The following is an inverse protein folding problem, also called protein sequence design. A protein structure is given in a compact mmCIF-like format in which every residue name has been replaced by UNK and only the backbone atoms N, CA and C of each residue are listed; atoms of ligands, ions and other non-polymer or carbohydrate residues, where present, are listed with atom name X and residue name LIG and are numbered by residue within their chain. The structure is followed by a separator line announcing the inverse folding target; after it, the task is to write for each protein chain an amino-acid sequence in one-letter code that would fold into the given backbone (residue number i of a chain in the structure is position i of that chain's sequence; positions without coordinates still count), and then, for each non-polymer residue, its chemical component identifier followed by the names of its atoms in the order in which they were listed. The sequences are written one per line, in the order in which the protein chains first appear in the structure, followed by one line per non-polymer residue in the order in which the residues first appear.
data_IF_905349802022
#
_entry.id   IF_905349802022
#
_cell.length_a   1.000
_cell.length_b   1.000
_cell.length_c   1.000
_cell.angle_alpha   90.00
_cell.angle_beta   90.00
_cell.angle_gamma   90.00
#
_symmetry.space_group_name_H-M   'P 1'
#
loop_
_entity.id
_entity.type
_entity.pdbx_description
1 polymer ?
#
# COMPACT_ATOMS: atom_id res chain seq x y z
N UNK A 1 10.39 -15.06 -11.86
CA UNK A 1 9.39 -14.82 -11.89
C UNK A 1 8.80 -13.47 -10.73
N UNK A 2 7.67 -12.61 -11.24
CA UNK A 2 7.27 -11.46 -10.51
C UNK A 2 7.47 -11.42 -9.09
N UNK A 3 7.36 -10.70 -8.20
CA UNK A 3 7.19 -11.21 -6.74
C UNK A 3 5.69 -10.39 -6.82
N UNK A 4 5.35 -10.96 -5.85
CA UNK A 4 3.26 -10.17 -6.05
C UNK A 4 4.22 -8.41 -5.16
N UNK A 5 3.23 -7.45 -5.41
CA UNK A 5 3.22 -6.26 -4.76
C UNK A 5 1.71 -6.54 -4.42
N UNK A 6 1.77 -5.83 -3.03
CA UNK A 6 0.33 -5.28 -2.83
C UNK A 6 0.54 -4.13 -2.07
N UNK A 7 -0.71 -3.13 -2.54
CA UNK A 7 -0.39 -2.13 -1.82
C UNK A 7 -1.57 -1.83 -1.62
N UNK A 8 -1.79 -1.31 -0.14
CA UNK A 8 -2.67 -0.98 0.54
C UNK A 8 -3.28 0.43 0.67
N UNK A 9 -4.02 0.75 -0.18
CA UNK A 9 -4.72 2.09 0.03
C UNK A 9 -6.02 2.82 0.35
N UNK A 10 -5.82 3.92 0.63
CA UNK A 10 -7.14 4.57 0.90
C UNK A 10 -7.98 6.03 -0.14
N UNK A 11 -9.16 6.15 -0.36
CA UNK A 11 -9.23 7.54 -1.46
C UNK A 11 -9.08 8.46 -0.72
N UNK A 12 -9.33 9.16 0.90
CA UNK A 12 -8.66 10.27 1.34
C UNK A 12 -7.30 10.31 1.41
N UNK A 13 -6.27 9.25 1.04
CA UNK A 13 -5.12 9.24 1.38
C UNK A 13 -4.24 10.29 -0.17
N UNK A 14 -4.05 11.08 -0.55
CA UNK A 14 -3.44 11.51 -1.31
C UNK A 14 -2.26 10.74 -2.25
N UNK A 15 -1.48 10.27 -0.91
CA UNK A 15 -0.44 9.68 -1.44
C UNK A 15 -0.87 8.48 -2.05
N UNK A 16 -1.45 7.77 -1.43
CA UNK A 16 -2.33 6.55 -2.15
C UNK A 16 -1.87 6.43 -3.82
N UNK A 17 -2.55 7.44 -4.03
CA UNK A 17 -2.67 8.08 -5.25
C UNK A 17 -1.34 8.17 -6.22
N UNK A 18 -0.37 8.92 -5.45
CA UNK A 18 1.01 9.37 -5.68
C UNK A 18 1.37 7.89 -5.76
N UNK A 19 1.62 6.93 -5.48
CA UNK A 19 2.21 5.76 -5.25
C UNK A 19 1.55 4.95 -6.27
N UNK A 20 0.93 4.64 -6.50
CA UNK A 20 -0.12 4.29 -7.79
C UNK A 20 0.15 4.69 -8.87
N UNK A 21 0.43 5.81 -9.04
CA UNK A 21 0.89 6.86 -10.10
C UNK A 21 2.42 6.43 -10.54
N UNK A 22 2.86 6.19 -9.41
CA UNK A 22 4.36 5.98 -9.80
C UNK A 22 4.65 4.62 -9.89
N UNK A 23 3.99 3.36 -9.40
CA UNK A 23 4.28 1.87 -9.73
C UNK A 23 3.42 1.77 -11.35
N UNK A 24 2.35 2.60 -11.76
CA UNK A 24 1.94 2.82 -13.33
C UNK A 24 2.81 3.30 -13.97
N UNK A 25 3.72 4.31 -13.82
CA UNK A 25 4.36 4.70 -14.41
C UNK A 25 5.73 3.53 -14.56
N UNK A 26 6.36 2.88 -13.71
CA UNK A 26 6.90 1.91 -13.86
C UNK A 26 7.11 0.87 -14.26
N UNK A 27 5.22 0.49 -14.89
CA UNK A 27 4.87 -0.38 -15.31
C UNK A 27 4.92 -1.72 -14.33
N UNK A 28 5.00 -1.19 -13.45
CA UNK A 28 4.86 -2.78 -12.18
C UNK A 28 3.55 -3.00 -11.76
N UNK A 29 3.47 -4.78 -11.99
CA UNK A 29 1.99 -5.22 -11.55
C UNK A 29 1.97 -5.50 -10.11
N UNK A 30 0.91 -4.82 -9.84
CA UNK A 30 0.78 -4.85 -8.39
C UNK A 30 -0.74 -5.07 -7.84
N UNK A 31 -1.07 -5.37 -6.59
CA UNK A 31 -2.54 -5.49 -6.33
C UNK A 31 -2.78 -4.67 -5.45
N UNK A 32 -3.86 -4.29 -5.94
CA UNK A 32 -4.52 -3.02 -4.89
C UNK A 32 -5.42 -3.42 -4.10
N UNK A 33 -5.19 -3.06 -2.89
CA UNK A 33 -6.51 -3.48 -1.73
C UNK A 33 -6.86 -2.10 -1.02
N UNK A 34 -8.12 -1.55 -1.60
CA UNK A 34 -8.69 -0.16 -1.11
C UNK A 34 -9.70 -0.63 0.03
N UNK A 35 -8.74 0.07 1.34
CA UNK A 35 -9.48 -0.06 2.50
C UNK A 35 -10.75 0.28 3.36
N UNK A 36 -10.84 1.53 2.11
CA UNK A 36 -12.35 2.29 2.24
C UNK A 36 -13.42 0.78 1.70
N UNK A 37 -12.94 0.32 0.76
CA UNK A 37 -13.97 -0.65 -0.09
C UNK A 37 -13.57 -2.38 1.24
N UNK A 38 -12.50 -2.30 2.33
CA UNK A 38 -12.12 -3.28 2.63
C UNK A 38 -11.52 -3.02 4.12
N UNK A 39 -12.35 -2.52 4.74
CA UNK A 39 -12.30 -2.20 6.12
C UNK A 39 -11.63 -3.11 7.46
N UNK A 40 -11.83 -4.62 6.87
CA UNK A 40 -11.88 -5.55 8.02
C UNK A 40 -10.34 -5.63 7.47
N UNK A 41 -8.91 -5.22 6.24
CA UNK A 41 -8.03 -5.18 6.49
C UNK A 41 -7.34 -4.35 6.65
N UNK A 42 -7.78 -3.24 7.29
CA UNK A 42 -7.25 -2.34 8.66
C UNK A 42 -6.72 -3.27 9.69
N UNK A 43 -7.50 -4.84 9.74
CA UNK A 43 -6.19 -5.34 10.94
C UNK A 43 -4.75 -5.51 10.11
N UNK A 44 -4.79 -5.73 9.11
CA UNK A 44 -3.50 -5.94 8.31
C UNK A 44 -2.42 -5.14 8.19
N UNK A 45 -3.17 -3.75 7.76
CA UNK A 45 -2.16 -3.10 7.82
C UNK A 45 -1.37 -2.40 9.45
N UNK A 46 -2.40 -3.06 10.55
CA UNK A 46 -1.99 -2.22 11.96
C UNK A 46 -1.06 -3.29 12.21
N UNK A 47 -1.21 -4.49 11.65
CA UNK A 47 0.24 -5.41 12.28
C UNK A 47 1.23 -5.40 10.81
N UNK A 48 1.06 -4.99 9.82
CA UNK A 48 2.46 -4.49 9.23
C UNK A 48 3.13 -3.37 10.00
N UNK A 49 2.62 -2.17 10.17
CA UNK A 49 2.64 -1.10 10.73
C UNK A 49 3.30 -0.59 12.38
N UNK A 50 2.89 -2.21 12.44
CA UNK A 50 3.37 -2.06 14.26
C UNK A 50 2.25 -1.03 15.27
N UNK A 51 0.98 -1.37 14.10
CA UNK A 51 -0.10 -0.88 15.44
C UNK A 51 -0.65 0.81 14.70
N UNK A 52 -0.13 1.09 13.25
CA UNK A 52 -0.61 2.25 12.85
C UNK A 52 -1.54 1.72 11.91
N UNK A 53 -2.23 3.00 11.86
CA UNK A 53 -3.46 3.06 10.58
C UNK A 53 -2.63 4.26 9.20
N UNK A 54 -1.70 3.41 8.56
CA UNK A 54 -1.00 4.84 7.40
C UNK A 54 -1.38 4.32 6.22
N UNK A 55 -1.47 4.78 5.31
CA UNK A 55 -1.69 4.34 4.15
C UNK A 55 -0.75 5.48 3.34
N UNK A 56 0.34 5.49 2.31
CA UNK A 56 0.10 3.71 1.27
C UNK A 56 0.85 2.99 2.21
N UNK A 57 0.58 1.74 2.11
CA UNK A 57 1.31 0.21 2.15
C UNK A 57 1.91 -0.59 0.86
N UNK A 58 2.97 -0.61 0.83
CA UNK A 58 3.34 -1.25 0.19
C UNK A 58 3.60 -2.80 0.66
N UNK A 59 3.33 -4.09 0.40
CA UNK A 59 4.06 -4.62 0.94
C UNK A 59 4.62 -5.91 -0.79
N UNK A 60 5.85 -6.11 -0.36
CA UNK A 60 6.57 -7.37 -1.20
C UNK A 60 6.74 -8.28 -0.57
N UNK A 61 7.68 -9.36 -1.30
CA UNK A 61 7.98 -10.98 -1.20
C UNK A 61 9.26 -10.69 0.27
N UNK A 62 10.16 -9.62 0.13
CA UNK A 62 11.05 -9.27 0.79
C UNK A 62 10.74 -8.04 1.94
N UNK A 63 9.68 -6.92 1.84
CA UNK A 63 10.02 -6.13 2.55
C UNK A 63 8.53 -5.48 2.37
N UNK A 64 8.27 -4.35 3.37
CA UNK A 64 6.92 -3.46 3.86
C UNK A 64 7.55 -2.20 4.02
N UNK A 65 6.55 -1.78 3.30
CA UNK A 65 7.25 0.42 2.74
C UNK A 65 5.75 0.69 3.77
N UNK A 66 6.14 1.51 4.23
CA UNK A 66 4.96 2.01 5.08
C UNK A 66 5.13 3.96 4.33
N UNK A 67 3.90 4.35 3.92
CA UNK A 67 4.19 5.68 3.20
C UNK A 67 4.53 5.67 1.91
N UNK A 68 4.33 6.68 1.34
CA UNK A 68 5.38 6.90 0.08
C UNK A 68 6.05 7.88 -0.09
N UNK A 69 7.57 7.05 0.02
CA UNK A 69 8.97 7.41 -0.15
C UNK A 69 8.78 7.78 1.93
N UNK A 70 8.22 7.31 2.60
CA UNK A 70 8.55 7.62 4.19
C UNK A 70 7.30 8.54 4.49
N UNK A 71 6.81 9.35 3.73
CA UNK A 71 5.28 9.87 3.68
C UNK A 71 4.03 9.33 3.63
N UNK A 72 2.84 9.49 5.34
CA UNK A 72 2.03 8.53 4.86
C UNK A 72 1.15 9.61 5.86
#
# INVERSE_FOLDING_TARGET
MADDIIVYTHPDCTYSDALIDELSDLAVDYKEINLALNPDMWNKVEELTGGERITPVMVTSDNVEVGFHGVG
#
